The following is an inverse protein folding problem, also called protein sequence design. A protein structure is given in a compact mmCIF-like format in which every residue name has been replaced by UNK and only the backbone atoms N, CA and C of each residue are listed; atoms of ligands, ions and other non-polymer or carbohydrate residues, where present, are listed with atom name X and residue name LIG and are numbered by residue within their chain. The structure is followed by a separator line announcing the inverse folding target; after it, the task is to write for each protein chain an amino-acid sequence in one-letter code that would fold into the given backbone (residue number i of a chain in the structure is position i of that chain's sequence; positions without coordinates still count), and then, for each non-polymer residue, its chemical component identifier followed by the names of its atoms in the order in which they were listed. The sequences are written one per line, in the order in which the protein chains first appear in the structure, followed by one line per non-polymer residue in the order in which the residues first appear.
data_IF_433073482831
#
_entry.id   IF_433073482831
#
_cell.length_a   1.000
_cell.length_b   1.000
_cell.length_c   1.000
_cell.angle_alpha   90.00
_cell.angle_beta   90.00
_cell.angle_gamma   90.00
#
_symmetry.space_group_name_H-M   'P 1'
#
loop_
_entity.id
_entity.type
_entity.pdbx_description
1 polymer ?
#
# COMPACT_ATOMS: atom_id res chain seq x y z
N UNK A 1 12.40 10.45 -7.41
CA UNK A 1 12.22 10.66 -8.77
C UNK A 1 13.88 11.65 -9.25
N UNK A 2 14.00 10.87 -10.74
CA UNK A 2 14.97 11.73 -11.06
C UNK A 2 14.57 12.66 -12.50
N UNK A 3 15.33 13.93 -12.37
CA UNK A 3 15.02 14.28 -14.09
C UNK A 3 15.55 14.11 -15.11
N UNK A 4 15.02 14.16 -16.17
CA UNK A 4 15.71 13.53 -17.15
C UNK A 4 15.18 14.61 -18.85
N UNK A 5 16.04 14.56 -19.58
CA UNK A 5 15.44 15.07 -20.76
C UNK A 5 14.72 14.61 -21.35
N UNK A 6 13.48 14.97 -21.67
CA UNK A 6 11.85 14.75 -22.33
C UNK A 6 12.49 14.02 -23.63
N UNK A 7 12.12 13.02 -23.95
CA UNK A 7 12.41 12.05 -25.10
C UNK A 7 11.54 12.87 -25.97
N UNK A 8 11.78 12.71 -27.51
CA UNK A 8 11.05 13.29 -28.38
C UNK A 8 10.16 12.09 -28.83
N UNK A 9 8.96 12.64 -28.97
CA UNK A 9 7.25 12.04 -28.99
C UNK A 9 6.87 11.21 -28.34
N UNK A 10 7.58 11.54 -26.73
CA UNK A 10 7.25 11.20 -25.36
C UNK A 10 5.71 11.36 -25.12
N UNK A 11 5.19 10.74 -24.41
CA UNK A 11 3.79 11.70 -23.72
C UNK A 11 3.61 10.90 -21.47
N UNK A 12 4.35 11.92 -21.41
CA UNK A 12 4.75 11.66 -20.13
C UNK A 12 2.97 11.71 -18.96
N UNK A 13 3.12 11.30 -18.06
CA UNK A 13 2.02 10.92 -17.43
C UNK A 13 1.63 12.22 -16.86
N UNK A 14 0.50 13.10 -17.25
CA UNK A 14 0.41 14.09 -16.27
C UNK A 14 0.38 13.74 -14.55
N UNK A 15 0.33 14.69 -13.89
CA UNK A 15 0.07 14.86 -12.26
C UNK A 15 -0.48 15.92 -11.79
N UNK A 16 -1.32 15.93 -10.85
CA UNK A 16 -1.60 17.35 -9.48
C UNK A 16 -1.57 16.93 -8.15
N UNK A 17 -1.54 17.79 -7.23
CA UNK A 17 -1.92 18.00 -6.07
C UNK A 17 -3.04 17.73 -5.53
N UNK A 18 -3.14 16.84 -4.53
CA UNK A 18 -4.25 16.58 -3.65
C UNK A 18 -3.96 16.79 -2.94
N UNK A 19 -4.96 17.67 -1.97
CA UNK A 19 -5.29 18.38 -1.00
C UNK A 19 -6.41 18.27 -0.12
N UNK A 20 -6.00 17.41 1.08
CA UNK A 20 -6.97 17.01 2.05
C UNK A 20 -6.68 17.62 3.66
N UNK A 21 -7.98 18.24 4.14
CA UNK A 21 -7.95 18.49 5.75
C UNK A 21 -8.66 17.32 6.10
N UNK A 22 -7.60 17.16 7.57
CA UNK A 22 -7.95 16.21 8.39
C UNK A 22 -8.25 16.62 9.66
N UNK A 23 -9.74 16.46 10.03
CA UNK A 23 -9.96 16.84 11.36
C UNK A 23 -9.77 15.68 12.33
N UNK A 24 -9.84 15.73 13.77
CA UNK A 24 -9.92 15.71 15.17
C UNK A 24 -11.52 14.96 14.87
N UNK A 25 -11.86 14.19 16.17
CA UNK A 25 -13.22 13.69 16.68
C UNK A 25 -13.96 14.77 17.02
N UNK A 26 -13.58 15.70 17.74
CA UNK A 26 -14.14 16.86 18.03
C UNK A 26 -14.28 18.15 17.24
N UNK A 27 -14.02 17.74 15.50
CA UNK A 27 -14.10 18.46 14.44
C UNK A 27 -13.23 19.73 14.26
N UNK A 28 -12.37 19.81 15.21
CA UNK A 28 -10.68 20.67 14.99
C UNK A 28 -9.76 19.99 13.99
N UNK A 29 -9.26 21.25 13.24
CA UNK A 29 -8.02 20.72 12.56
C UNK A 29 -7.29 20.10 12.82
N UNK A 30 -7.04 18.87 12.66
CA UNK A 30 -5.45 17.58 12.71
C UNK A 30 -4.57 18.05 12.03
N UNK A 31 -5.09 17.73 10.43
CA UNK A 31 -3.64 18.27 9.73
C UNK A 31 -4.04 18.54 8.08
N UNK A 32 -3.22 19.46 7.75
CA UNK A 32 -3.47 19.59 6.62
C UNK A 32 -2.76 18.78 5.61
N UNK A 33 -2.61 17.66 4.51
CA UNK A 33 -2.41 17.07 4.16
C UNK A 33 -2.40 17.05 2.44
N UNK A 34 -0.84 17.42 1.64
CA UNK A 34 -0.87 17.25 0.52
C UNK A 34 -0.28 16.21 -0.15
N UNK A 35 -1.10 15.67 -1.13
CA UNK A 35 -0.20 14.24 -1.59
C UNK A 35 -0.47 14.98 -3.34
N UNK A 36 1.23 14.32 -4.08
CA UNK A 36 1.11 14.43 -5.12
C UNK A 36 0.79 12.78 -5.97
N UNK A 37 -0.38 13.23 -6.91
CA UNK A 37 -1.17 12.05 -7.38
C UNK A 37 -0.83 12.07 -9.30
N UNK A 38 -0.20 11.09 -9.41
CA UNK A 38 -0.16 10.72 -11.08
C UNK A 38 -1.40 10.40 -11.65
N UNK A 39 -1.79 10.96 -12.66
CA UNK A 39 -3.11 11.12 -13.24
C UNK A 39 -3.09 9.64 -14.15
N UNK A 40 -3.80 8.81 -13.46
CA UNK A 40 -3.30 6.99 -14.27
C UNK A 40 -4.25 7.52 -15.59
N UNK A 41 -5.57 7.92 -16.19
CA UNK A 41 -6.02 8.46 -16.98
C UNK A 41 -5.11 8.45 -18.16
N UNK A 42 -4.03 9.42 -17.97
CA UNK A 42 -3.16 9.48 -19.39
C UNK A 42 -2.01 8.53 -19.28
N UNK A 43 -2.04 7.27 -18.30
CA UNK A 43 -1.11 6.21 -18.70
C UNK A 43 -1.68 5.32 -19.81
N UNK A 44 -0.75 5.11 -21.19
CA UNK A 44 -1.00 3.65 -21.91
C UNK A 44 -0.75 2.32 -21.83
N UNK A 45 -1.70 1.33 -22.03
CA UNK A 45 -1.20 0.70 -22.24
C UNK A 45 0.11 -0.51 -22.86
N UNK A 46 0.70 -1.14 -22.39
CA UNK A 46 2.03 -1.86 -23.13
C UNK A 46 3.27 -0.97 -23.05
N UNK A 47 3.18 0.85 -22.70
CA UNK A 47 3.97 1.62 -22.65
C UNK A 47 4.37 1.52 -21.55
N UNK A 48 3.36 2.28 -20.27
CA UNK A 48 3.58 3.00 -18.89
C UNK A 48 3.11 1.51 -17.99
N UNK A 49 2.46 0.86 -18.17
CA UNK A 49 2.12 -0.14 -17.81
C UNK A 49 1.51 -1.74 -18.65
N UNK A 50 1.62 -2.64 -17.65
CA UNK A 50 1.41 -4.07 -18.35
C UNK A 50 0.20 -4.86 -18.03
N UNK A 51 0.30 -5.05 -16.31
CA UNK A 51 -0.61 -5.58 -15.22
C UNK A 51 -1.20 -4.79 -14.45
N UNK A 52 -2.08 -4.61 -14.09
CA UNK A 52 -2.81 -3.90 -13.13
C UNK A 52 -3.28 -4.50 -11.82
N UNK A 53 -3.57 -5.71 -11.96
CA UNK A 53 -4.32 -6.44 -11.03
C UNK A 53 -3.56 -6.54 -9.75
N UNK A 54 -4.12 -6.19 -8.81
CA UNK A 54 -3.92 -6.07 -7.27
C UNK A 54 -4.96 -6.80 -6.86
N UNK A 55 -4.55 -7.87 -5.81
CA UNK A 55 -5.79 -8.33 -4.83
C UNK A 55 -6.96 -7.25 -4.17
N UNK A 56 -7.67 -7.43 -3.89
CA UNK A 56 -8.62 -7.07 -2.70
C UNK A 56 -9.17 -7.82 -1.71
N UNK A 57 -9.36 -7.49 -0.42
CA UNK A 57 -9.92 -8.58 -0.01
C UNK A 57 -11.57 -8.99 0.29
N UNK A 58 -11.46 -10.34 0.31
CA UNK A 58 -12.57 -10.08 0.44
C UNK A 58 -13.84 -10.42 1.92
N UNK A 59 -14.86 -9.73 1.54
CA UNK A 59 -15.57 -9.47 2.96
C UNK A 59 -16.05 -11.05 3.58
N UNK A 60 -15.80 -12.04 2.72
CA UNK A 60 -15.92 -13.39 3.61
C UNK A 60 -14.83 -13.50 4.34
N UNK A 61 -13.77 -13.29 3.94
CA UNK A 61 -12.53 -13.45 4.68
C UNK A 61 -12.56 -12.62 5.54
N UNK A 62 -12.33 -11.30 5.33
CA UNK A 62 -12.45 -10.25 6.85
C UNK A 62 -13.53 -11.17 7.76
N UNK A 63 -14.71 -11.34 7.73
CA UNK A 63 -16.06 -11.85 8.39
C UNK A 63 -15.25 -13.22 9.15
N UNK A 64 -14.99 -14.11 8.44
CA UNK A 64 -14.03 -15.40 8.66
C UNK A 64 -13.09 -15.16 9.53
N UNK A 65 -12.11 -14.21 9.58
CA UNK A 65 -11.08 -13.82 10.56
C UNK A 65 -11.68 -13.33 11.64
N UNK A 66 -12.67 -12.78 11.84
CA UNK A 66 -13.53 -11.86 12.47
C UNK A 66 -14.27 -12.79 13.95
N UNK A 67 -14.59 -13.72 13.14
CA UNK A 67 -15.33 -14.94 14.03
C UNK A 67 -14.57 -15.99 14.25
N UNK A 68 -13.19 -16.32 13.66
CA UNK A 68 -11.80 -17.23 13.86
C UNK A 68 -11.66 -16.88 15.31
N UNK A 69 -11.00 -15.32 15.11
CA UNK A 69 -10.78 -14.99 16.45
C UNK A 69 -11.37 -14.16 17.64
N UNK A 70 -12.79 -14.11 17.43
CA UNK A 70 -13.72 -14.66 18.45
C UNK A 70 -13.73 -15.72 19.00
N UNK A 71 -14.04 -16.47 18.23
CA UNK A 71 -14.08 -18.35 18.96
C UNK A 71 -12.88 -18.75 19.81
N UNK A 72 -11.89 -18.04 19.06
CA UNK A 72 -10.25 -18.15 19.45
C UNK A 72 -9.99 -17.36 20.99
N UNK A 73 -10.62 -16.65 21.33
CA UNK A 73 -9.86 -15.47 22.01
C UNK A 73 -8.83 -15.02 21.67
N UNK A 74 -8.84 -14.80 20.21
CA UNK A 74 -7.47 -14.03 19.77
C UNK A 74 -7.68 -12.73 19.76
N UNK A 75 -6.72 -11.57 19.79
CA UNK A 75 -6.71 -10.43 19.24
C UNK A 75 -6.10 -10.08 17.94
N UNK A 76 -6.76 -8.87 17.24
CA UNK A 76 -6.60 -8.48 16.11
C UNK A 76 -6.28 -7.37 16.46
N UNK A 77 -4.87 -7.09 15.38
CA UNK A 77 -4.15 -5.64 15.29
C UNK A 77 -4.13 -5.31 14.76
N UNK A 78 -4.52 -3.98 13.89
CA UNK A 78 -4.97 -3.31 12.45
C UNK A 78 -3.52 -2.05 12.20
N UNK A 79 -2.92 -2.30 11.44
CA UNK A 79 -1.97 -1.34 10.90
C UNK A 79 -2.46 -0.75 9.81
N UNK A 80 -1.46 0.09 9.78
CA UNK A 80 -1.89 1.33 8.13
C UNK A 80 -0.85 1.63 7.76
N UNK A 81 -0.43 1.11 6.42
CA UNK A 81 1.24 1.50 5.86
C UNK A 81 0.96 3.14 5.69
N UNK A 82 2.23 3.63 5.75
CA UNK A 82 2.14 5.31 5.38
C UNK A 82 2.26 4.97 4.09
N UNK A 83 2.28 5.42 2.93
CA UNK A 83 2.70 5.76 1.88
C UNK A 83 2.74 4.99 1.13
N UNK A 84 2.05 3.92 1.25
CA UNK A 84 1.79 2.29 1.10
C UNK A 84 3.10 2.01 -0.64
N UNK A 85 2.05 2.67 -1.70
CA UNK A 85 2.43 2.51 -3.11
C UNK A 85 4.39 2.96 -3.41
N UNK A 86 4.84 4.33 -2.80
CA UNK A 86 6.01 4.35 -2.79
C UNK A 86 7.22 3.29 -2.29
N UNK A 87 6.64 2.21 -1.73
CA UNK A 87 7.37 0.68 -1.07
C UNK A 87 7.44 0.03 -3.06
N UNK A 88 6.12 0.39 -3.64
CA UNK A 88 6.05 -0.97 -4.74
C UNK A 88 7.61 -0.64 -5.59
N UNK A 89 7.74 -0.93 -6.37
CA UNK A 89 8.60 -1.19 -7.52
C UNK A 89 8.23 -1.09 -9.07
N UNK A 90 7.89 -0.22 -9.75
CA UNK A 90 7.69 0.00 -11.20
C UNK A 90 8.41 -1.44 -11.94
N UNK A 91 7.59 -1.86 -12.53
CA UNK A 91 7.71 -2.76 -13.56
C UNK A 91 7.97 -2.29 -15.22
N UNK A 92 7.70 -0.89 -15.33
CA UNK A 92 8.43 0.03 -16.05
C UNK A 92 8.70 1.16 -16.01
N UNK A 93 9.29 1.88 -17.00
CA UNK A 93 9.57 3.40 -16.91
C UNK A 93 8.31 4.01 -17.04
N UNK A 94 8.31 4.76 -15.92
CA UNK A 94 7.32 5.96 -16.01
C UNK A 94 8.02 7.25 -16.32
N UNK A 95 7.45 7.58 -17.11
CA UNK A 95 7.71 9.40 -17.44
C UNK A 95 6.56 10.08 -16.82
N UNK A 96 6.38 11.46 -15.71
CA UNK A 96 5.65 12.34 -15.65
C UNK A 96 6.33 13.51 -15.85
N UNK A 97 5.48 14.61 -16.09
CA UNK A 97 5.13 15.84 -16.08
C UNK A 97 6.23 16.37 -14.56
N UNK A 98 6.74 17.55 -14.56
CA UNK A 98 7.15 17.89 -13.31
C UNK A 98 6.06 18.58 -12.43
N UNK A 99 5.98 18.48 -10.93
CA UNK A 99 4.95 18.22 -10.10
C UNK A 99 4.89 20.00 -10.11
N UNK A 100 3.75 20.39 -10.70
CA UNK A 100 3.11 21.91 -10.61
C UNK A 100 3.62 22.92 -9.26
N UNK A 101 4.20 23.59 -9.77
CA UNK A 101 5.04 24.97 -8.58
C UNK A 101 6.32 24.04 -8.12
N UNK A 102 6.85 22.88 -8.81
CA UNK A 102 8.25 22.45 -8.89
C UNK A 102 9.26 22.29 -9.94
N UNK A 103 8.85 23.09 -11.01
CA UNK A 103 9.37 22.96 -12.26
C UNK A 103 10.79 23.64 -12.33
N UNK A 104 11.49 23.19 -12.51
CA UNK A 104 13.31 22.96 -12.35
C UNK A 104 13.33 24.47 -13.35
N UNK A 105 13.76 25.53 -12.62
CA UNK A 105 14.52 26.60 -14.09
C UNK A 105 15.67 26.48 -14.56
N UNK A 106 16.21 25.32 -14.03
CA UNK A 106 17.20 25.20 -14.86
C UNK A 106 17.12 24.00 -16.21
N UNK A 107 15.96 23.55 -15.94
CA UNK A 107 15.89 21.96 -16.70
C UNK A 107 13.97 22.05 -16.70
N UNK A 108 13.67 23.39 -17.41
CA UNK A 108 12.62 23.89 -17.43
C UNK A 108 11.64 22.71 -18.35
N UNK A 109 12.02 22.00 -19.15
CA UNK A 109 11.49 20.89 -20.42
C UNK A 109 11.74 19.41 -19.76
N UNK A 110 12.23 19.48 -19.32
CA UNK A 110 12.67 17.71 -18.16
C UNK A 110 11.42 17.61 -17.62
N UNK A 111 11.83 16.01 -17.83
CA UNK A 111 10.72 14.91 -17.27
C UNK A 111 11.18 14.39 -15.98
N UNK A 112 10.37 14.05 -14.81
CA UNK A 112 10.53 13.06 -13.95
C UNK A 112 10.22 11.73 -14.16
N UNK A 113 11.41 10.79 -13.86
CA UNK A 113 11.54 9.58 -14.13
C UNK A 113 11.45 9.08 -12.83
N UNK A 114 10.27 8.29 -12.64
CA UNK A 114 9.61 7.26 -11.63
C UNK A 114 10.73 6.36 -11.00
N UNK A 115 10.81 6.59 -9.88
CA UNK A 115 11.68 5.58 -9.88
C UNK A 115 10.88 4.33 -8.48
N UNK A 116 9.91 4.77 -8.27
CA UNK A 116 8.97 3.83 -7.28
C UNK A 116 7.26 4.17 -7.65
N UNK A 117 6.64 3.48 -7.64
CA UNK A 117 4.82 3.66 -7.40
C UNK A 117 4.50 5.24 -6.71
N UNK A 118 3.49 5.71 -7.67
CA UNK A 118 3.06 6.74 -6.78
C UNK A 118 1.74 6.52 -7.05
N UNK A 119 0.79 7.52 -6.15
CA UNK A 119 -0.52 7.29 -5.90
C UNK A 119 -1.11 8.33 -7.71
N UNK A 120 -2.34 7.63 -7.88
CA UNK A 120 -2.83 7.26 -9.41
C UNK A 120 -2.32 6.81 -10.72
N UNK A 121 -1.33 6.08 -10.24
CA UNK A 121 -0.60 5.00 -11.44
C UNK A 121 -1.90 3.74 -11.49
N UNK A 122 -1.89 3.54 -12.42
CA UNK A 122 -2.64 2.11 -12.40
C UNK A 122 -2.05 0.99 -11.92
N UNK A 123 -1.22 0.92 -11.63
CA UNK A 123 -0.38 -0.51 -11.21
C UNK A 123 -0.05 -0.26 -10.16
N UNK A 124 -0.24 0.82 -9.06
CA UNK A 124 0.37 1.07 -8.19
C UNK A 124 0.33 0.21 -7.06
N UNK A 125 -1.23 -0.02 -6.63
CA UNK A 125 -1.52 -1.06 -5.72
C UNK A 125 -1.17 -2.54 -6.00
N UNK A 126 -0.50 -3.14 -7.30
CA UNK A 126 -0.02 -3.67 -8.00
C UNK A 126 1.31 -4.07 -7.18
N UNK A 127 2.48 -3.27 -7.70
CA UNK A 127 3.72 -2.66 -7.31
C UNK A 127 3.80 -3.03 -5.78
N UNK A 128 2.84 -2.24 -5.03
CA UNK A 128 2.85 -2.28 -3.45
C UNK A 128 2.59 -3.86 -3.37
N UNK A 129 1.70 -4.81 -3.47
CA UNK A 129 0.94 -6.13 -3.49
C UNK A 129 2.45 -6.62 -3.54
N UNK A 130 2.91 -6.62 -4.86
CA UNK A 130 4.06 -7.33 -4.88
C UNK A 130 5.25 -7.37 -3.84
N UNK A 131 5.36 -6.01 -3.34
CA UNK A 131 6.70 -5.75 -2.65
C UNK A 131 6.22 -6.26 -1.19
N UNK A 132 5.05 -6.74 -0.68
CA UNK A 132 4.48 -6.94 0.29
C UNK A 132 4.42 -8.62 1.00
N UNK A 133 4.23 -8.80 -0.28
CA UNK A 133 3.80 -10.18 -0.62
C UNK A 133 5.19 -10.93 -0.96
N UNK A 134 5.81 -10.55 -1.14
CA UNK A 134 7.46 -10.78 -1.41
C UNK A 134 8.11 -11.18 0.05
N UNK A 135 7.85 -9.89 0.42
CA UNK A 135 8.45 -10.08 2.15
C UNK A 135 7.66 -11.13 3.16
N UNK A 136 6.26 -10.84 3.10
CA UNK A 136 5.65 -12.30 3.48
C UNK A 136 5.85 -13.63 3.40
N UNK A 137 6.05 -13.42 1.87
CA UNK A 137 6.70 -14.98 1.74
C UNK A 137 8.37 -15.64 2.00
N UNK A 138 9.28 -14.37 2.10
CA UNK A 138 10.63 -14.37 2.56
C UNK A 138 10.22 -14.82 4.41
N UNK A 139 8.88 -14.27 4.90
CA UNK A 139 8.96 -14.85 6.15
C UNK A 139 8.89 -15.92 6.84
N UNK A 140 7.86 -16.66 5.70
CA UNK A 140 7.67 -17.85 5.76
C UNK A 140 6.17 -18.37 5.92
N UNK A 141 5.50 -17.18 5.56
CA UNK A 141 3.81 -16.93 5.19
C UNK A 141 3.65 -17.46 3.62
N UNK A 142 2.54 -18.38 3.53
CA UNK A 142 1.87 -18.44 2.26
C UNK A 142 0.37 -18.00 1.88
N UNK A 143 0.35 -17.57 0.87
CA UNK A 143 -0.87 -16.80 0.26
C UNK A 143 -2.12 -17.63 0.12
N UNK A 144 -3.13 -17.89 0.87
CA UNK A 144 -4.43 -18.59 1.12
C UNK A 144 -5.02 -18.93 -0.34
N UNK A 145 -4.67 -19.75 -1.11
CA UNK A 145 -5.56 -19.92 -2.01
C UNK A 145 -7.28 -19.71 -2.09
N UNK A 146 -8.07 -19.35 -0.92
CA UNK A 146 -9.32 -18.92 -1.18
C UNK A 146 -9.77 -17.22 -1.05
N UNK A 147 -8.37 -16.43 -0.56
CA UNK A 147 -7.99 -15.37 -0.97
C UNK A 147 -6.67 -14.81 -1.01
N UNK A 148 -6.42 -14.49 -2.01
CA UNK A 148 -4.83 -13.30 -2.83
C UNK A 148 -4.61 -12.36 -1.84
N UNK A 149 -5.33 -12.16 -1.03
CA UNK A 149 -5.06 -10.85 0.55
C UNK A 149 -4.78 -11.70 1.53
N UNK A 150 -4.79 -13.06 1.94
CA UNK A 150 -4.59 -14.14 3.21
C UNK A 150 -3.47 -14.26 2.97
N UNK A 151 -2.69 -14.07 4.10
CA UNK A 151 -1.12 -14.12 4.67
C UNK A 151 -1.38 -15.62 5.80
N UNK A 152 -1.02 -16.85 5.65
CA UNK A 152 -0.93 -17.54 6.74
C UNK A 152 0.22 -18.18 6.57
N UNK A 153 0.41 -18.05 7.53
CA UNK A 153 1.79 -18.68 8.87
C UNK A 153 1.59 -19.79 9.50
N UNK A 154 1.51 -20.92 9.45
CA UNK A 154 1.54 -22.30 10.29
C UNK A 154 2.58 -23.07 11.00
N UNK A 155 2.60 -22.72 12.27
CA UNK A 155 4.08 -23.65 13.01
C UNK A 155 3.16 -24.25 14.12
N UNK A 156 4.84 -25.61 14.59
CA UNK A 156 4.18 -26.21 15.41
C UNK A 156 3.72 -25.58 16.93
N UNK A 157 3.49 -23.84 16.65
CA UNK A 157 3.06 -23.65 18.02
C UNK A 157 1.72 -22.76 17.90
N UNK A 158 1.60 -22.98 16.37
CA UNK A 158 -0.40 -22.30 15.76
C UNK A 158 -0.28 -21.62 14.81
N UNK A 159 -0.86 -20.99 14.33
CA UNK A 159 -1.37 -19.70 13.32
C UNK A 159 -0.81 -18.79 13.61
N UNK A 160 -0.66 -17.79 12.15
CA UNK A 160 -0.06 -16.88 12.04
C UNK A 160 -0.74 -15.95 10.98
N UNK A 161 -2.23 -15.48 10.88
CA UNK A 161 -2.98 -14.80 9.83
C UNK A 161 -2.85 -13.32 9.62
N UNK A 162 -2.47 -13.01 8.27
CA UNK A 162 -2.08 -11.45 8.00
C UNK A 162 -2.98 -11.34 6.97
N UNK A 163 -3.61 -10.25 6.90
CA UNK A 163 -5.02 -9.80 5.91
C UNK A 163 -4.61 -8.41 5.56
N UNK A 164 -4.40 -8.35 3.88
CA UNK A 164 -3.59 -7.19 3.65
C UNK A 164 -5.20 -6.17 2.33
N UNK A 165 -5.51 -5.17 2.54
CA UNK A 165 -6.30 -4.65 2.16
C UNK A 165 -6.07 -3.05 2.18
N UNK A 166 -5.27 -3.28 0.57
CA UNK A 166 -4.45 -1.74 0.52
C UNK A 166 -3.34 -1.52 1.02
N UNK A 167 -3.85 -0.47 1.72
CA UNK A 167 -2.66 0.48 2.92
C UNK A 167 -3.56 -0.16 4.46
N UNK A 168 -4.42 -0.59 4.69
CA UNK A 168 -4.29 -1.54 6.19
C UNK A 168 -4.06 -2.68 6.06
N UNK A 169 -4.17 -3.21 7.10
CA UNK A 169 -3.35 -4.51 7.45
C UNK A 169 -4.03 -5.28 8.61
N UNK A 170 -4.84 -6.51 8.72
CA UNK A 170 -4.99 -7.12 9.78
C UNK A 170 -4.26 -8.11 10.24
N UNK A 171 -3.83 -8.41 11.39
CA UNK A 171 -3.11 -9.39 11.94
C UNK A 171 -3.65 -10.21 13.48
N UNK A 172 -3.54 -11.41 12.93
CA UNK A 172 -3.87 -12.08 14.17
C UNK A 172 -3.51 -13.46 14.39
N UNK A 173 -3.75 -14.18 15.31
CA UNK A 173 -3.09 -15.52 15.68
C UNK A 173 -2.99 -16.11 16.85
N UNK A 174 -2.29 -16.96 17.41
CA UNK A 174 -2.51 -17.68 18.52
C UNK A 174 -1.40 -17.25 19.38
N UNK A 175 -0.35 -16.87 18.86
CA UNK A 175 0.82 -16.93 19.84
C UNK A 175 1.50 -15.17 19.49
N UNK A 176 0.96 -14.18 20.18
CA UNK A 176 1.05 -12.55 20.61
C UNK A 176 2.65 -12.70 20.36
N UNK A 177 3.65 -13.38 21.46
CA UNK A 177 5.34 -13.01 20.59
C UNK A 177 4.83 -13.02 19.67
N UNK A 178 4.71 -13.63 18.81
CA UNK A 178 4.94 -13.78 17.09
C UNK A 178 4.30 -12.81 16.14
N UNK A 179 3.42 -12.54 16.72
CA UNK A 179 2.14 -10.91 16.23
C UNK A 179 3.15 -9.92 16.63
N UNK A 180 3.84 -9.83 17.94
CA UNK A 180 4.45 -8.41 18.39
C UNK A 180 5.73 -8.33 17.58
N UNK A 181 6.38 -9.78 17.43
CA UNK A 181 7.86 -9.66 16.70
C UNK A 181 7.76 -9.20 15.05
N UNK A 182 6.72 -9.82 14.61
CA UNK A 182 6.32 -9.58 12.92
C UNK A 182 5.45 -7.98 13.08
N UNK A 183 4.80 -7.34 13.15
CA UNK A 183 4.68 -6.08 13.51
C UNK A 183 6.13 -5.12 14.05
N UNK A 184 6.82 -5.48 14.73
CA UNK A 184 8.26 -4.61 15.16
C UNK A 184 8.85 -5.56 13.71
N UNK A 185 9.15 -6.18 13.10
CA UNK A 185 10.30 -6.11 11.59
C UNK A 185 8.58 -5.26 10.86
N UNK A 186 7.58 -5.11 10.26
CA UNK A 186 6.98 -4.38 9.51
C UNK A 186 7.23 -2.87 10.01
N UNK A 187 7.61 -2.71 11.06
CA UNK A 187 7.45 -1.58 11.34
C UNK A 187 8.92 -0.55 11.25
N UNK A 188 10.06 -1.48 10.92
CA UNK A 188 11.62 -1.23 10.66
C UNK A 188 11.35 -1.15 9.10
N UNK A 189 10.39 -2.21 8.74
CA UNK A 189 10.61 -1.96 7.39
C UNK A 189 9.58 -1.27 6.23
N UNK A 190 8.61 -0.52 6.38
CA UNK A 190 7.46 -0.01 6.30
C UNK A 190 7.29 0.68 6.94
N UNK A 191 6.92 2.09 6.78
CA UNK A 191 6.35 3.18 7.93
C UNK A 191 5.84 3.09 8.14
N UNK A 192 4.80 1.88 9.59
CA UNK A 192 3.66 1.92 9.74
C UNK A 192 2.97 3.17 10.96
N UNK A 193 1.81 2.81 10.80
CA UNK A 193 0.72 3.85 11.86
C UNK A 193 0.07 2.81 12.56
N UNK A 194 0.49 2.23 13.92
CA UNK A 194 -0.24 1.12 14.74
C UNK A 194 -1.49 2.26 15.49
N UNK A 195 -2.48 1.17 14.81
CA UNK A 195 -3.71 1.98 15.22
C UNK A 195 -4.65 1.19 16.84
N UNK A 196 -3.49 -0.07 17.30
CA UNK A 196 -4.10 -0.53 18.37
C UNK A 196 -4.40 -1.75 18.26
N UNK A 197 -4.68 -2.39 19.00
CA UNK A 197 -6.37 -3.51 19.01
C UNK A 197 -7.25 -2.97 18.63
N UNK A 198 -8.40 -3.96 17.70
CA UNK A 198 -9.37 -3.72 16.86
C UNK A 198 -10.26 -2.78 17.38
N UNK A 199 -10.40 -1.39 17.11
CA UNK A 199 -11.80 -1.05 17.41
C UNK A 199 -12.56 -0.39 16.30
N UNK A 200 -12.39 -0.44 15.00
CA UNK A 200 -12.77 0.55 14.07
C UNK A 200 -12.10 -0.29 12.60
N UNK A 201 -12.95 -1.17 11.57
CA UNK A 201 -12.18 -1.24 10.57
C UNK A 201 -12.83 -0.48 9.29
N UNK A 202 -11.99 0.15 8.61
CA UNK A 202 -12.43 0.78 7.46
C UNK A 202 -13.49 0.14 6.03
N UNK A 203 -13.24 -1.06 6.18
CA UNK A 203 -13.56 -2.07 5.16
C UNK A 203 -15.44 -2.03 5.76
N UNK A 204 -15.51 -2.48 7.20
CA UNK A 204 -16.90 -2.35 7.66
C UNK A 204 -17.79 -1.63 7.66
N UNK A 205 -17.78 -0.77 6.60
CA UNK A 205 -18.82 0.25 5.98
C UNK A 205 -19.81 0.26 4.89
#
# INVERSE_FOLDING_TARGET
MGLVPKPENSQPVTCKWVYRLKKKSDGTIDRYKARLVARGFSQSYGLDYEETFSPVANMVTVRSIFSLAANKNWKIWQLDVKNAFLYGELDREVLMEQPPGFVSEEFPTHVCLLKKALYGLKQAPRAWYGKVAQYFIFCGFRVADSDSSLFVKTKSKGHLLVLLYVDDMLITGENEAEISCLRNDLSVRFEMKNLGEIGYFSVLK
#
